data_IF_036874538543
#
_entry.id   IF_036874538543
#
_cell.length_a   1.000
_cell.length_b   1.000
_cell.length_c   1.000
_cell.angle_alpha   90.00
_cell.angle_beta   90.00
_cell.angle_gamma   90.00
#
_symmetry.space_group_name_H-M   'P 1'
#
loop_
_entity.id
_entity.type
_entity.pdbx_description
1 polymer ?
#
# COMPACT_ATOMS: atom_id res chain seq x y z
N UNK A 1 -41.93 75.48 22.37
CA UNK A 1 -41.46 74.42 23.39
C UNK A 1 -39.72 74.10 23.64
N UNK A 2 -39.26 74.26 24.38
CA UNK A 2 -37.70 74.22 24.50
C UNK A 2 -37.11 72.48 23.96
N UNK A 3 -36.48 72.28 23.34
CA UNK A 3 -36.15 70.74 23.03
C UNK A 3 -36.22 69.82 23.68
N UNK A 4 -35.68 70.31 25.14
CA UNK A 4 -35.77 68.91 26.05
C UNK A 4 -37.27 68.65 26.70
N UNK A 5 -38.23 69.75 26.92
CA UNK A 5 -40.03 69.29 27.12
C UNK A 5 -39.64 68.45 26.47
N UNK A 6 -39.77 68.75 24.59
CA UNK A 6 -40.35 67.50 23.62
C UNK A 6 -40.00 66.53 23.56
N UNK A 7 -38.74 65.99 24.18
CA UNK A 7 -37.75 64.88 24.31
C UNK A 7 -38.29 63.98 25.25
N UNK A 8 -38.31 64.54 26.31
CA UNK A 8 -39.28 64.70 27.74
C UNK A 8 -40.47 63.99 27.38
N UNK A 9 -41.18 64.01 26.93
CA UNK A 9 -42.65 63.93 26.52
C UNK A 9 -42.81 63.21 25.75
N UNK A 10 -41.61 63.04 24.92
CA UNK A 10 -41.75 61.44 23.80
C UNK A 10 -40.80 60.54 24.64
N UNK A 11 -40.22 60.84 25.56
CA UNK A 11 -39.55 59.49 26.38
C UNK A 11 -40.76 58.54 27.50
N UNK A 12 -42.08 60.04 27.80
CA UNK A 12 -43.00 59.17 28.36
C UNK A 12 -44.22 58.91 27.95
N UNK A 13 -44.17 59.12 26.25
CA UNK A 13 -45.52 58.98 25.48
C UNK A 13 -45.90 57.40 25.79
N UNK A 14 -44.97 56.75 25.25
CA UNK A 14 -45.47 54.73 25.21
C UNK A 14 -46.11 54.68 27.08
N UNK A 15 -45.30 55.05 27.89
CA UNK A 15 -45.70 54.58 29.54
C UNK A 15 -47.19 55.41 29.55
N UNK A 16 -47.42 56.22 29.11
CA UNK A 16 -48.66 57.19 29.27
C UNK A 16 -49.90 56.50 28.53
N UNK A 17 -49.32 55.71 27.38
CA UNK A 17 -50.11 55.25 26.34
C UNK A 17 -50.59 53.94 26.91
N UNK A 18 -49.79 53.03 27.14
CA UNK A 18 -50.05 51.91 27.90
C UNK A 18 -50.69 51.99 29.44
N UNK A 19 -50.50 52.91 30.28
CA UNK A 19 -51.80 53.29 31.27
C UNK A 19 -52.91 54.01 31.13
N UNK A 20 -53.00 54.86 30.51
CA UNK A 20 -53.98 54.85 29.90
C UNK A 20 -55.22 53.53 29.01
N UNK A 21 -54.40 53.20 28.53
CA UNK A 21 -54.68 51.58 27.94
C UNK A 21 -55.42 50.68 29.08
N UNK A 22 -54.10 50.64 30.35
CA UNK A 22 -54.72 49.69 30.99
C UNK A 22 -56.04 50.63 32.10
N UNK A 23 -55.90 52.23 31.90
CA UNK A 23 -57.36 52.52 32.97
C UNK A 23 -58.43 52.30 32.26
N UNK A 24 -58.29 52.59 31.03
CA UNK A 24 -59.38 52.81 29.50
C UNK A 24 -60.39 50.94 29.98
N UNK A 25 -59.46 50.16 30.49
CA UNK A 25 -60.02 48.59 30.37
C UNK A 25 -60.23 47.98 31.92
N UNK A 26 -60.17 49.28 32.90
CA UNK A 26 -60.82 48.57 33.84
C UNK A 26 -61.99 47.98 33.83
N UNK A 27 -62.60 47.11 34.59
CA UNK A 27 -64.12 47.26 35.15
C UNK A 27 -64.88 48.08 35.40
N UNK A 28 -66.42 48.70 35.20
CA UNK A 28 -66.53 49.51 35.43
C UNK A 28 -67.63 49.72 37.01
N UNK A 29 -67.98 48.26 37.00
CA UNK A 29 -68.31 47.69 38.66
C UNK A 29 -67.83 48.46 39.59
N UNK A 30 -66.54 48.13 39.77
CA UNK A 30 -65.15 49.17 40.97
C UNK A 30 -64.58 49.30 40.34
N UNK A 31 -64.68 50.58 39.49
CA UNK A 31 -63.90 51.58 38.62
C UNK A 31 -62.50 52.33 39.86
N UNK A 32 -63.06 52.57 40.89
CA UNK A 32 -62.47 53.25 41.61
C UNK A 32 -61.57 52.84 42.44
N UNK A 33 -62.08 51.18 42.71
CA UNK A 33 -61.20 50.85 43.94
C UNK A 33 -59.90 50.36 43.04
N UNK A 34 -60.47 49.24 41.93
CA UNK A 34 -59.41 49.03 40.54
C UNK A 34 -58.25 50.43 40.45
N UNK A 35 -58.49 51.42 40.49
CA UNK A 35 -57.41 52.82 39.96
C UNK A 35 -56.94 52.25 40.88
N UNK A 36 -57.58 52.97 42.61
CA UNK A 36 -56.43 53.24 43.04
C UNK A 36 -55.33 51.97 43.92
N UNK A 37 -55.94 50.22 43.08
CA UNK A 37 -54.92 49.91 43.34
C UNK A 37 -54.31 49.90 42.10
N UNK A 38 -54.09 50.16 41.03
CA UNK A 38 -53.72 50.89 40.25
C UNK A 38 -52.58 51.90 40.29
N UNK A 39 -52.85 53.01 40.79
CA UNK A 39 -52.29 54.04 41.32
C UNK A 39 -51.35 53.67 42.44
N UNK A 40 -51.85 52.91 43.44
CA UNK A 40 -50.90 52.53 44.72
C UNK A 40 -49.72 51.18 44.59
N UNK A 41 -49.73 50.95 43.23
CA UNK A 41 -48.68 49.37 43.34
C UNK A 41 -47.57 50.65 42.75
N UNK A 42 -46.63 50.10 43.90
CA UNK A 42 -45.02 50.70 44.03
C UNK A 42 -44.25 50.36 43.30
N UNK A 43 -44.77 49.74 42.04
CA UNK A 43 -44.25 49.40 41.39
C UNK A 43 -44.24 50.26 39.83
N UNK A 44 -44.44 51.50 40.01
CA UNK A 44 -45.26 52.90 39.48
C UNK A 44 -43.75 53.64 38.89
N UNK A 45 -43.61 53.25 37.97
CA UNK A 45 -42.28 53.90 36.83
C UNK A 45 -42.04 54.87 37.58
N UNK A 46 -40.74 55.48 37.91
CA UNK A 46 -40.46 56.87 38.37
C UNK A 46 -41.58 58.23 37.72
N UNK A 47 -41.37 57.77 36.61
CA UNK A 47 -41.80 58.72 35.10
C UNK A 47 -43.53 59.28 34.86
N UNK A 48 -43.98 57.96 35.70
CA UNK A 48 -45.59 57.95 35.83
C UNK A 48 -45.79 58.47 37.58
N UNK A 49 -45.09 58.33 38.39
CA UNK A 49 -45.12 59.24 39.73
C UNK A 49 -46.10 60.70 39.79
N UNK A 50 -45.45 61.76 39.04
CA UNK A 50 -46.42 62.84 39.18
C UNK A 50 -47.66 62.71 38.41
N UNK A 51 -48.30 62.14 37.35
CA UNK A 51 -49.92 61.61 36.76
C UNK A 51 -50.31 61.18 38.27
N UNK A 52 -49.52 60.16 38.90
CA UNK A 52 -50.10 59.09 39.70
C UNK A 52 -50.67 60.05 41.22
N UNK A 53 -49.82 60.68 41.42
CA UNK A 53 -50.28 61.52 42.66
C UNK A 53 -51.09 62.61 42.33
N UNK A 54 -51.15 63.21 40.95
CA UNK A 54 -52.16 63.93 40.58
C UNK A 54 -53.57 63.28 40.62
N UNK A 55 -53.71 61.98 40.32
CA UNK A 55 -54.78 61.51 39.88
C UNK A 55 -55.08 61.06 41.11
N UNK A 56 -54.87 60.63 42.50
CA UNK A 56 -54.94 60.23 43.51
C UNK A 56 -55.42 61.45 44.38
N UNK A 57 -54.96 62.93 44.08
CA UNK A 57 -55.33 64.34 44.51
C UNK A 57 -56.89 64.91 44.11
N UNK A 58 -56.96 64.30 42.80
CA UNK A 58 -58.14 64.30 41.96
C UNK A 58 -59.63 63.27 42.65
N UNK A 59 -59.09 61.85 43.04
CA UNK A 59 -59.97 60.52 43.47
C UNK A 59 -60.18 61.06 44.70
N UNK A 60 -59.60 62.10 45.59
CA UNK A 60 -59.92 62.16 47.25
C UNK A 60 -60.63 63.60 46.87
N UNK A 61 -60.97 64.24 45.99
CA UNK A 61 -61.83 65.44 45.90
C UNK A 61 -62.80 65.00 44.72
N UNK A 62 -63.22 64.61 44.09
CA UNK A 62 -64.40 63.58 43.34
C UNK A 62 -65.12 62.79 43.68
N UNK A 63 -66.68 62.76 43.59
CA UNK A 63 -67.55 62.13 44.18
C UNK A 63 -68.26 60.80 43.15
N UNK A 64 -67.52 61.33 41.66
CA UNK A 64 -67.68 60.80 40.68
C UNK A 64 -67.60 59.27 40.74
N UNK A 65 -68.45 58.16 40.31
CA UNK A 65 -67.83 56.77 40.06
C UNK A 65 -68.23 55.93 38.68
N UNK A 66 -68.03 54.84 38.36
CA UNK A 66 -67.64 54.15 36.90
C UNK A 66 -67.40 55.09 36.24
N UNK A 67 -68.36 55.16 34.90
CA UNK A 67 -68.18 55.27 33.27
C UNK A 67 -67.33 57.29 33.75
N UNK A 68 -68.19 57.96 34.44
CA UNK A 68 -67.76 59.13 34.77
C UNK A 68 -66.81 59.42 35.54
N UNK A 69 -66.08 58.80 36.17
CA UNK A 69 -65.06 58.74 37.24
C UNK A 69 -63.86 58.16 35.58
N UNK A 70 -64.04 57.31 34.95
CA UNK A 70 -63.30 57.00 34.14
C UNK A 70 -63.12 57.78 32.83
N UNK A 71 -63.91 58.44 32.59
CA UNK A 71 -63.61 60.15 31.43
C UNK A 71 -62.82 60.74 32.03
N UNK A 72 -63.40 61.04 33.32
CA UNK A 72 -62.13 62.03 33.70
C UNK A 72 -61.04 61.91 34.35
N UNK A 73 -60.63 60.56 34.90
CA UNK A 73 -59.34 60.03 34.47
C UNK A 73 -58.36 60.30 33.26
N UNK A 74 -59.08 59.80 32.50
CA UNK A 74 -58.86 59.11 31.10
C UNK A 74 -57.88 60.94 30.54
N UNK A 75 -58.75 62.46 30.85
CA UNK A 75 -58.35 63.34 30.05
C UNK A 75 -56.84 63.55 30.83
N UNK A 76 -56.76 63.07 32.13
CA UNK A 76 -55.10 63.47 32.74
C UNK A 76 -54.26 62.84 32.18
N UNK A 77 -54.33 61.29 31.14
CA UNK A 77 -53.66 60.49 30.77
C UNK A 77 -53.94 60.22 29.20
N UNK A 78 -54.41 61.31 28.88
CA UNK A 78 -54.02 61.95 27.01
C UNK A 78 -52.96 61.63 26.84
N UNK A 79 -52.39 60.85 25.92
CA UNK A 79 -50.72 61.13 25.35
C UNK A 79 -51.37 62.25 24.71
N UNK A 80 -49.62 63.01 24.93
CA UNK A 80 -50.03 63.77 24.21
C UNK A 80 -49.41 64.01 22.65
N UNK A 81 -50.06 64.39 21.45
CA UNK A 81 -49.49 63.71 20.47
C UNK A 81 -48.63 65.20 19.87
N UNK A 82 -47.86 64.41 19.26
CA UNK A 82 -46.84 64.99 18.61
C UNK A 82 -47.03 65.44 17.21
N UNK A 83 -46.24 66.43 16.63
CA UNK A 83 -46.34 67.27 15.39
C UNK A 83 -45.83 66.14 14.34
N UNK A 84 -45.82 65.49 13.26
CA UNK A 84 -45.63 64.57 12.38
C UNK A 84 -46.37 63.05 12.35
N UNK A 85 -46.67 62.62 13.90
CA UNK A 85 -46.87 61.34 14.26
C UNK A 85 -48.66 61.10 13.34
N UNK A 86 -48.23 59.57 12.69
CA UNK A 86 -48.64 59.31 11.65
C UNK A 86 -50.18 58.70 12.65
N UNK A 87 -51.13 59.00 12.17
CA UNK A 87 -52.54 58.37 13.45
C UNK A 87 -53.01 58.20 12.49
N UNK A 88 -54.28 56.99 13.05
CA UNK A 88 -55.44 56.10 11.98
C UNK A 88 -56.47 57.14 12.53
N UNK A 89 -57.31 57.26 11.94
CA UNK A 89 -58.75 58.05 12.77
C UNK A 89 -60.12 57.38 11.47
N UNK A 90 -60.72 56.78 11.98
CA UNK A 90 -62.25 56.18 11.43
C UNK A 90 -63.08 57.28 11.36
N UNK A 91 -64.24 57.47 10.68
CA UNK A 91 -65.43 58.39 10.34
C UNK A 91 -66.29 58.11 11.29
N UNK A 92 -66.47 58.38 12.22
CA UNK A 92 -67.39 58.82 13.31
C UNK A 92 -68.91 59.17 12.96
N UNK A 93 -68.87 59.93 12.31
CA UNK A 93 -69.89 61.03 11.65
C UNK A 93 -70.82 59.85 10.71
N UNK A 94 -70.08 58.91 9.59
CA UNK A 94 -70.88 58.49 8.61
C UNK A 94 -70.71 57.14 8.65
N UNK A 95 -70.74 55.95 10.05
CA UNK A 95 -70.19 54.82 10.50
C UNK A 95 -70.47 53.77 8.90
N UNK A 96 -71.70 53.92 7.73
CA UNK A 96 -71.94 53.45 7.19
C UNK A 96 -70.74 53.50 6.22
N UNK A 97 -70.07 54.67 5.87
CA UNK A 97 -68.88 54.59 4.54
C UNK A 97 -68.09 54.17 5.11
N UNK A 98 -67.39 53.63 6.37
CA UNK A 98 -66.23 53.08 6.91
C UNK A 98 -65.12 53.10 6.50
N UNK A 99 -65.14 55.02 6.08
CA UNK A 99 -63.99 55.18 5.63
C UNK A 99 -62.63 55.54 6.49
N UNK A 100 -61.51 55.09 6.53
CA UNK A 100 -60.20 55.27 7.65
C UNK A 100 -59.31 56.40 6.50
N UNK A 101 -58.73 57.41 7.83
CA UNK A 101 -57.82 58.26 7.06
C UNK A 101 -56.64 58.17 8.06
N UNK A 102 -55.60 58.56 7.32
CA UNK A 102 -54.14 58.80 7.71
C UNK A 102 -54.21 59.96 7.84
N UNK A 103 -53.88 60.28 9.43
CA UNK A 103 -54.25 61.86 9.77
C UNK A 103 -52.50 62.08 10.34
N UNK A 104 -51.89 63.46 10.05
CA UNK A 104 -50.91 63.93 10.42
C UNK A 104 -51.20 65.36 11.16
N UNK A 105 -50.32 65.65 12.02
CA UNK A 105 -50.77 66.81 13.22
C UNK A 105 -49.66 67.51 13.09
N UNK A 106 -50.15 68.96 13.32
CA UNK A 106 -49.00 70.08 12.95
C UNK A 106 -49.45 71.38 14.10
N UNK A 107 -49.20 71.26 15.00
CA UNK A 107 -49.08 72.47 15.75
C UNK A 107 -48.35 73.59 15.46
N UNK A 108 -49.29 74.68 15.52
CA UNK A 108 -49.12 76.10 15.21
C UNK A 108 -48.46 77.14 17.30
N UNK A 109 -47.60 77.06 17.33
CA UNK A 109 -47.36 76.65 18.47
C UNK A 109 -47.01 78.64 19.60
N UNK A 110 -47.71 79.61 18.01
CA UNK A 110 -47.85 81.11 18.51
C UNK A 110 -49.21 81.36 18.17
N UNK A 111 -50.34 80.30 17.44
CA UNK A 111 -51.86 80.63 17.41
C UNK A 111 -52.23 79.52 18.44
N UNK A 112 -51.82 79.24 19.34
CA UNK A 112 -52.89 78.12 20.22
C UNK A 112 -53.43 76.95 19.35
N UNK A 113 -53.45 76.62 18.12
CA UNK A 113 -54.42 75.62 17.10
C UNK A 113 -53.50 74.53 16.68
N UNK A 114 -54.35 73.73 16.35
CA UNK A 114 -53.61 72.52 16.07
C UNK A 114 -54.23 72.16 14.88
N UNK A 115 -53.50 71.91 13.77
CA UNK A 115 -54.20 71.70 12.19
C UNK A 115 -54.08 70.22 12.31
N UNK A 116 -55.05 69.22 11.73
CA UNK A 116 -54.94 67.95 11.27
C UNK A 116 -55.03 68.01 9.90
N UNK A 117 -53.96 67.11 8.82
CA UNK A 117 -53.98 67.30 7.78
C UNK A 117 -54.57 65.65 7.25
N UNK A 118 -55.88 65.05 7.49
CA UNK A 118 -56.00 63.57 6.81
C UNK A 118 -56.65 63.59 5.26
N UNK A 119 -55.67 62.38 5.23
CA UNK A 119 -55.88 61.18 4.16
C UNK A 119 -57.00 60.68 3.52
N UNK A 120 -57.74 59.98 3.00
CA UNK A 120 -58.24 58.65 2.93
C UNK A 120 -57.02 57.85 2.84
N UNK A 121 -57.74 56.74 3.73
CA UNK A 121 -56.48 55.73 3.31
C UNK A 121 -56.05 54.89 2.17
N UNK A 122 -57.42 55.22 1.62
CA UNK A 122 -57.31 54.15 0.07
C UNK A 122 -56.61 55.09 -0.63
N UNK A 123 -56.90 56.33 -1.11
CA UNK A 123 -55.81 56.87 -2.06
C UNK A 123 -54.14 57.21 -1.21
N UNK A 124 -54.24 57.03 0.01
CA UNK A 124 -52.84 56.95 0.35
C UNK A 124 -51.76 55.92 0.27
N UNK A 125 -52.65 54.48 0.10
CA UNK A 125 -51.96 53.66 0.15
C UNK A 125 -52.11 53.47 -1.39
N UNK A 126 -52.92 53.60 -2.35
CA UNK A 126 -52.95 53.24 -4.17
C UNK A 126 -51.72 54.13 -4.41
N UNK A 127 -51.05 55.54 -3.51
CA UNK A 127 -50.61 56.59 -3.77
C UNK A 127 -48.68 55.63 -4.04
N UNK A 128 -48.84 55.00 -2.74
CA UNK A 128 -47.44 54.23 -2.15
C UNK A 128 -47.12 52.56 -3.47
N UNK A 129 -48.82 52.23 -3.45
CA UNK A 129 -48.77 51.07 -4.08
C UNK A 129 -48.26 51.30 -5.31
N UNK A 130 -47.74 51.85 -6.21
CA UNK A 130 -47.28 51.67 -7.50
C UNK A 130 -45.76 52.28 -7.32
N UNK A 131 -45.22 52.68 -6.10
CA UNK A 131 -43.45 52.54 -6.25
C UNK A 131 -43.22 51.47 -5.35
N UNK A 132 -44.29 50.70 -4.00
CA UNK A 132 -44.01 49.23 -4.00
C UNK A 132 -44.01 48.16 -4.94
N UNK A 133 -44.97 47.66 -5.44
CA UNK A 133 -44.81 47.39 -7.07
C UNK A 133 -43.53 47.65 -7.65
N UNK A 134 -43.14 48.35 -8.29
CA UNK A 134 -41.68 48.56 -8.73
C UNK A 134 -40.76 48.10 -8.28
N UNK A 135 -40.72 48.23 -6.47
CA UNK A 135 -39.72 48.07 -5.75
C UNK A 135 -39.90 46.29 -6.00
N UNK A 136 -41.11 45.40 -5.88
CA UNK A 136 -41.17 44.12 -6.26
C UNK A 136 -40.43 43.73 -6.92
N UNK A 137 -40.87 43.88 -8.34
CA UNK A 137 -40.42 43.66 -9.78
C UNK A 137 -38.81 43.87 -9.50
N UNK A 138 -37.97 44.96 -9.20
CA UNK A 138 -36.64 45.04 -9.67
C UNK A 138 -36.00 43.91 -8.39
N UNK A 139 -36.30 43.62 -7.24
CA UNK A 139 -36.04 42.24 -6.17
C UNK A 139 -36.24 41.05 -7.03
N UNK A 140 -37.38 40.90 -7.67
CA UNK A 140 -37.47 39.46 -8.48
C UNK A 140 -36.17 39.41 -9.47
N UNK A 141 -36.61 40.78 -10.63
CA UNK A 141 -35.47 40.47 -11.47
C UNK A 141 -33.75 40.62 -11.22
N UNK A 142 -33.61 40.74 -10.00
CA UNK A 142 -32.13 40.88 -9.50
C UNK A 142 -31.99 39.27 -9.07
N UNK A 143 -33.15 38.58 -8.42
CA UNK A 143 -33.60 37.49 -8.00
C UNK A 143 -32.75 36.49 -9.14
N UNK A 144 -33.63 37.06 -10.38
CA UNK A 144 -33.30 35.46 -11.47
C UNK A 144 -31.91 35.83 -12.15
N UNK A 145 -31.54 37.40 -11.98
CA UNK A 145 -30.33 37.37 -12.47
C UNK A 145 -28.97 36.31 -11.73
N UNK A 146 -29.38 36.73 -10.75
CA UNK A 146 -28.36 35.84 -9.19
C UNK A 146 -28.60 34.52 -9.45
N UNK A 147 -29.88 34.17 -9.80
CA UNK A 147 -29.95 32.69 -10.38
C UNK A 147 -29.12 31.87 -11.44
N UNK A 148 -29.43 32.93 -12.08
CA UNK A 148 -28.82 31.90 -13.74
C UNK A 148 -27.03 32.56 -13.92
N UNK A 149 -26.93 33.66 -13.44
CA UNK A 149 -25.34 34.28 -12.81
C UNK A 149 -24.30 33.17 -12.46
N UNK A 150 -25.30 32.54 -11.02
CA UNK A 150 -24.69 31.43 -10.14
C UNK A 150 -24.52 30.52 -11.47
N UNK A 151 -25.59 29.79 -11.71
CA UNK A 151 -25.86 28.76 -12.37
C UNK A 151 -24.19 28.54 -13.43
N UNK A 152 -24.56 29.81 -14.48
CA UNK A 152 -23.56 29.83 -15.56
C UNK A 152 -21.72 29.80 -14.92
N UNK A 153 -22.04 30.31 -13.48
CA UNK A 153 -20.40 30.54 -13.21
C UNK A 153 -20.03 28.92 -12.43
N UNK A 154 -21.08 28.49 -11.74
CA UNK A 154 -20.48 27.09 -11.35
C UNK A 154 -20.37 26.34 -12.24
N UNK A 155 -21.21 26.09 -13.20
CA UNK A 155 -20.99 25.51 -14.56
C UNK A 155 -19.93 25.01 -15.38
N UNK A 156 -19.12 26.45 -15.33
CA UNK A 156 -17.89 26.81 -16.10
C UNK A 156 -17.01 26.59 -15.03
N UNK A 157 -16.64 27.23 -13.92
CA UNK A 157 -15.47 26.93 -12.95
C UNK A 157 -15.58 26.04 -12.08
N UNK A 158 -16.65 24.91 -11.76
CA UNK A 158 -16.20 23.58 -10.82
C UNK A 158 -16.60 22.58 -11.96
N UNK A 159 -17.69 22.42 -12.11
CA UNK A 159 -18.62 21.08 -13.11
C UNK A 159 -17.67 20.74 -14.10
N UNK A 160 -17.25 21.60 -15.09
CA UNK A 160 -16.49 21.38 -16.20
C UNK A 160 -15.15 20.47 -16.24
N UNK A 161 -14.32 21.82 -15.12
CA UNK A 161 -12.59 20.93 -14.66
C UNK A 161 -13.30 19.43 -14.26
N UNK A 162 -14.03 19.49 -12.82
CA UNK A 162 -14.38 17.90 -12.54
C UNK A 162 -14.68 16.70 -13.46
N UNK A 163 -15.43 16.99 -14.38
CA UNK A 163 -15.61 16.45 -15.32
C UNK A 163 -14.62 15.58 -16.07
N UNK A 164 -13.91 16.60 -17.06
CA UNK A 164 -13.05 16.38 -17.30
C UNK A 164 -12.01 15.64 -16.85
N UNK A 165 -11.61 15.62 -15.78
CA UNK A 165 -10.35 15.20 -14.68
C UNK A 165 -11.25 13.36 -14.62
N UNK A 166 -12.54 13.20 -13.83
CA UNK A 166 -13.26 12.07 -13.65
C UNK A 166 -13.01 11.19 -15.33
N UNK A 167 -13.67 11.79 -16.13
CA UNK A 167 -13.17 11.58 -17.45
C UNK A 167 -11.94 10.69 -17.98
N UNK A 168 -10.94 11.53 -17.38
CA UNK A 168 -9.53 11.47 -17.83
C UNK A 168 -9.05 10.35 -16.87
N UNK A 169 -9.34 10.23 -15.70
CA UNK A 169 -9.55 9.00 -14.67
C UNK A 169 -10.03 7.47 -14.94
N UNK A 170 -11.21 7.94 -15.94
CA UNK A 170 -11.73 6.38 -16.12
C UNK A 170 -10.81 5.85 -17.36
N UNK A 171 -10.61 7.02 -18.89
CA UNK A 171 -9.73 6.50 -19.83
C UNK A 171 -8.23 6.04 -19.17
N UNK A 172 -7.85 6.16 -18.21
CA UNK A 172 -6.23 6.05 -17.32
C UNK A 172 -6.60 4.22 -17.06
N UNK A 173 -7.97 4.44 -16.50
CA UNK A 173 -8.37 3.03 -15.93
C UNK A 173 -8.56 1.82 -16.81
N UNK A 174 -9.29 2.47 -18.26
CA UNK A 174 -8.94 1.56 -19.15
C UNK A 174 -8.10 1.40 -19.75
N UNK A 175 -6.93 1.59 -19.52
CA UNK A 175 -5.50 1.39 -19.94
C UNK A 175 -4.80 2.35 -21.17
N UNK A 176 -5.46 3.17 -21.14
CA UNK A 176 -5.61 4.77 -22.16
C UNK A 176 -4.10 5.55 -21.43
N UNK A 177 -2.76 5.47 -20.90
CA UNK A 177 -1.88 6.09 -20.83
C UNK A 177 -1.99 7.63 -21.80
N UNK A 178 -2.50 7.80 -22.78
CA UNK A 178 -1.91 9.04 -23.54
C UNK A 178 -2.82 10.21 -23.87
N UNK A 179 -4.22 10.04 -22.66
CA UNK A 179 -4.85 11.16 -21.71
C UNK A 179 -4.23 12.42 -21.67
N UNK A 180 -4.35 13.78 -21.75
CA UNK A 180 -4.14 14.66 -21.20
C UNK A 180 -5.76 15.33 -21.00
N UNK A 181 -5.51 15.94 -19.55
CA UNK A 181 -6.75 17.19 -18.94
C UNK A 181 -6.12 18.21 -19.14
N UNK A 182 -7.14 19.19 -20.14
CA UNK A 182 -6.28 20.27 -20.09
C UNK A 182 -6.38 21.39 -18.78
N UNK A 183 -5.74 22.42 -18.43
CA UNK A 183 -5.46 23.52 -17.40
C UNK A 183 -6.01 24.50 -18.05
N UNK A 184 -7.49 25.12 -17.29
CA UNK A 184 -7.85 26.55 -17.98
C UNK A 184 -7.77 27.42 -16.81
N UNK A 185 -7.42 27.02 -15.59
CA UNK A 185 -7.58 27.93 -14.27
C UNK A 185 -6.49 27.80 -13.44
N UNK A 186 -5.69 28.67 -12.98
CA UNK A 186 -4.56 28.71 -12.12
C UNK A 186 -5.01 28.58 -11.10
N UNK A 187 -6.28 27.38 -10.48
CA UNK A 187 -6.57 27.20 -8.76
C UNK A 187 -6.06 25.69 -8.24
N UNK A 188 -7.05 25.49 -7.37
CA UNK A 188 -6.87 24.13 -7.41
C UNK A 188 -7.17 22.87 -7.85
N UNK A 189 -8.02 22.73 -8.80
CA UNK A 189 -8.42 22.67 -9.48
C UNK A 189 -7.28 22.28 -10.95
N UNK A 190 -7.11 23.78 -11.37
CA UNK A 190 -5.83 23.64 -12.26
C UNK A 190 -4.27 22.81 -11.59
N UNK A 191 -4.03 22.68 -10.66
CA UNK A 191 -2.99 21.72 -9.67
C UNK A 191 -3.74 20.15 -9.63
N UNK A 192 -4.87 20.02 -9.32
CA UNK A 192 -5.41 18.78 -9.22
C UNK A 192 -4.94 17.80 -10.73
N UNK A 193 -5.17 19.16 -12.11
CA UNK A 193 -4.82 18.69 -13.72
C UNK A 193 -3.52 18.55 -13.84
N UNK A 194 -2.83 19.51 -13.14
CA UNK A 194 -1.31 19.20 -13.87
C UNK A 194 -0.73 17.54 -12.53
N UNK A 195 -1.38 17.33 -11.59
CA UNK A 195 -0.65 15.92 -10.50
C UNK A 195 -1.01 15.09 -11.57
N UNK A 196 -2.87 14.94 -11.64
CA UNK A 196 -2.85 14.22 -12.59
C UNK A 196 -2.32 13.79 -13.53
N UNK A 197 -1.82 14.90 -14.49
CA UNK A 197 -1.17 14.61 -16.16
C UNK A 197 0.47 14.07 -15.76
N UNK A 198 0.96 14.38 -14.81
CA UNK A 198 2.14 14.01 -14.27
C UNK A 198 2.24 12.87 -13.79
N UNK A 199 1.34 12.13 -12.67
CA UNK A 199 0.67 11.09 -12.65
C UNK A 199 0.71 10.01 -14.02
N UNK A 200 -0.16 10.14 -14.45
CA UNK A 200 0.02 9.36 -16.01
C UNK A 200 1.25 9.47 -16.89
N UNK A 201 1.81 10.19 -16.50
CA UNK A 201 3.63 10.55 -17.73
C UNK A 201 4.13 9.38 -16.85
N UNK A 202 4.07 9.47 -15.45
CA UNK A 202 5.14 8.71 -14.55
C UNK A 202 4.59 7.20 -14.63
N UNK A 203 3.73 6.83 -14.97
CA UNK A 203 3.10 5.67 -15.10
C UNK A 203 3.50 4.94 -16.46
N UNK A 204 2.89 5.91 -17.68
CA UNK A 204 3.63 5.15 -18.65
C UNK A 204 5.21 5.33 -18.90
N UNK A 205 5.73 6.50 -18.71
CA UNK A 205 7.26 5.95 -18.46
C UNK A 205 7.81 4.46 -17.54
N UNK A 206 7.22 4.08 -16.64
CA UNK A 206 7.28 3.13 -16.02
C UNK A 206 6.83 1.96 -16.81
N UNK A 207 6.05 1.95 -17.67
CA UNK A 207 5.39 0.77 -18.37
C UNK A 207 6.21 0.96 -19.41
N UNK A 208 6.86 1.89 -20.05
CA UNK A 208 7.32 1.79 -21.41
C UNK A 208 9.08 0.67 -20.82
N UNK A 209 9.74 1.11 -19.85
CA UNK A 209 10.94 0.70 -18.88
C UNK A 209 10.65 -0.80 -18.40
N UNK A 210 9.56 -1.35 -18.32
CA UNK A 210 9.49 -2.43 -17.79
C UNK A 210 9.43 -3.33 -19.33
N UNK A 211 8.82 -3.01 -20.09
CA UNK A 211 9.11 -3.71 -21.95
C UNK A 211 10.41 -3.65 -21.94
N UNK A 212 11.46 -2.44 -22.38
CA UNK A 212 12.58 -2.70 -21.95
C UNK A 212 12.87 -3.35 -21.38
N UNK A 213 13.31 -3.89 -19.67
CA UNK A 213 13.49 -4.89 -19.03
C UNK A 213 13.30 -6.26 -19.41
N UNK A 214 11.89 -6.25 -20.11
CA UNK A 214 11.40 -7.80 -20.00
C UNK A 214 12.39 -8.14 -21.46
N UNK A 215 12.54 -7.06 -22.36
CA UNK A 215 13.16 -7.12 -24.01
C UNK A 215 14.40 -7.89 -23.39
N UNK A 216 15.24 -7.27 -22.73
CA UNK A 216 16.43 -7.17 -22.56
C UNK A 216 17.10 -8.74 -21.69
N UNK A 217 15.73 -8.84 -20.53
CA UNK A 217 15.97 -10.01 -20.01
C UNK A 217 15.51 -11.48 -20.81
N UNK A 218 14.72 -11.14 -21.90
CA UNK A 218 14.02 -12.37 -23.09
C UNK A 218 15.74 -12.75 -23.66
N UNK A 219 16.57 -11.69 -23.79
CA UNK A 219 17.71 -12.24 -24.55
C UNK A 219 18.51 -12.35 -23.96
N UNK A 220 18.86 -11.95 -22.87
CA UNK A 220 19.83 -12.45 -21.52
C UNK A 220 19.93 -14.40 -21.26
N UNK A 221 18.29 -14.52 -21.30
CA UNK A 221 17.73 -15.95 -20.68
C UNK A 221 18.24 -16.97 -21.91
N UNK A 222 17.65 -16.58 -23.45
CA UNK A 222 18.16 -16.83 -24.64
C UNK A 222 19.83 -17.31 -24.64
N UNK A 223 20.70 -16.58 -24.34
CA UNK A 223 22.18 -16.20 -24.18
C UNK A 223 22.94 -17.22 -23.48
N UNK A 224 22.04 -16.86 -22.06
CA UNK A 224 22.96 -17.99 -21.37
C UNK A 224 21.93 -19.57 -21.14
N UNK A 225 21.07 -19.76 -21.50
CA UNK A 225 20.38 -21.01 -22.34
C UNK A 225 21.18 -21.58 -22.57
N UNK A 226 21.45 -20.90 -24.08
CA UNK A 226 22.77 -21.34 -25.39
C UNK A 226 24.05 -21.91 -24.98
N UNK A 227 24.88 -21.10 -23.87
CA UNK A 227 25.94 -21.14 -22.98
C UNK A 227 25.74 -22.29 -21.92
N UNK A 228 24.90 -22.86 -21.46
CA UNK A 228 24.87 -23.99 -20.59
C UNK A 228 24.52 -24.92 -21.52
N UNK A 229 23.90 -25.13 -22.37
CA UNK A 229 23.79 -26.14 -23.70
C UNK A 229 24.94 -26.49 -24.35
N UNK A 230 25.56 -25.77 -24.89
CA UNK A 230 27.22 -25.89 -25.10
C UNK A 230 28.15 -26.29 -24.22
N UNK A 231 28.20 -25.60 -23.12
CA UNK A 231 28.91 -26.51 -22.36
C UNK A 231 28.31 -27.95 -21.43
N UNK A 232 26.62 -28.12 -21.41
CA UNK A 232 26.72 -29.51 -21.32
C UNK A 232 27.05 -30.50 -22.32
N UNK A 233 26.95 -30.16 -23.36
CA UNK A 233 27.38 -30.90 -24.38
C UNK A 233 28.50 -30.99 -24.44
N UNK A 234 29.49 -30.38 -23.71
CA UNK A 234 30.95 -30.56 -23.53
C UNK A 234 31.25 -31.42 -22.51
N UNK A 235 30.64 -31.43 -22.16
CA UNK A 235 31.00 -32.05 -20.50
C UNK A 235 30.14 -33.73 -20.89
N UNK A 236 29.07 -33.68 -21.52
CA UNK A 236 29.21 -35.19 -21.75
C UNK A 236 29.82 -35.92 -22.94
N UNK A 237 30.08 -35.05 -24.06
CA UNK A 237 31.04 -35.42 -24.78
C UNK A 237 33.05 -36.21 -23.99
N UNK A 238 33.42 -34.96 -23.21
CA UNK A 238 34.15 -35.32 -22.30
C UNK A 238 33.87 -36.95 -21.13
N UNK A 239 32.85 -36.53 -20.54
CA UNK A 239 32.53 -37.95 -20.04
C UNK A 239 32.51 -39.13 -20.75
N UNK A 240 31.81 -39.26 -21.88
CA UNK A 240 32.29 -40.08 -22.76
C UNK A 240 33.19 -40.82 -23.14
N UNK A 241 33.91 -39.97 -23.26
CA UNK A 241 35.89 -40.69 -24.16
C UNK A 241 36.11 -40.84 -22.47
N UNK A 242 36.05 -40.02 -21.16
CA UNK A 242 36.83 -41.18 -20.42
C UNK A 242 36.28 -42.17 -19.70
N UNK A 243 35.07 -42.52 -20.04
CA UNK A 243 34.07 -43.95 -19.90
C UNK A 243 34.25 -44.68 -20.84
N UNK A 244 35.04 -44.20 -22.11
CA UNK A 244 36.03 -45.36 -23.17
C UNK A 244 37.70 -45.30 -22.79
N UNK A 245 37.67 -44.40 -21.62
CA UNK A 245 39.10 -44.81 -21.32
C UNK A 245 39.43 -45.66 -20.72
N UNK A 246 38.59 -45.86 -19.58
CA UNK A 246 38.01 -46.48 -18.46
C UNK A 246 37.81 -47.81 -18.88
N UNK A 247 37.03 -48.24 -19.81
CA UNK A 247 36.58 -49.43 -20.61
C UNK A 247 38.32 -50.11 -21.01
N UNK A 248 38.45 -49.24 -22.04
CA UNK A 248 40.14 -49.79 -22.75
C UNK A 248 40.94 -50.29 -21.27
N UNK A 249 41.33 -49.51 -20.57
CA UNK A 249 42.01 -49.87 -19.47
C UNK A 249 41.62 -51.23 -17.95
N UNK A 250 40.42 -51.34 -18.17
CA UNK A 250 40.15 -52.39 -17.84
C UNK A 250 40.15 -53.68 -18.01
N UNK A 251 39.66 -54.00 -19.71
CA UNK A 251 40.10 -54.69 -20.85
C UNK A 251 41.62 -55.17 -20.37
N UNK A 252 42.75 -53.89 -20.05
CA UNK A 252 43.75 -54.42 -20.44
C UNK A 252 44.45 -55.27 -19.08
N UNK A 253 43.66 -54.74 -17.94
CA UNK A 253 44.02 -54.97 -16.83
C UNK A 253 43.34 -56.19 -16.41
N UNK A 254 42.63 -57.21 -17.05
CA UNK A 254 41.67 -58.49 -17.01
C UNK A 254 42.83 -59.61 -16.76
N UNK A 255 43.60 -59.56 -17.46
CA UNK A 255 44.64 -60.98 -18.20
C UNK A 255 46.19 -60.94 -16.96
N UNK A 256 46.15 -59.71 -16.79
CA UNK A 256 47.45 -59.52 -15.57
C UNK A 256 47.10 -59.60 -14.04
N UNK A 257 45.39 -59.47 -13.85
CA UNK A 257 44.76 -59.45 -12.82
C UNK A 257 44.12 -61.30 -12.63
N UNK A 258 44.49 -62.04 -13.05
CA UNK A 258 43.97 -63.34 -13.09
C UNK A 258 45.00 -64.29 -12.45
N UNK A 259 44.31 -65.26 -11.87
CA UNK A 259 44.39 -66.56 -10.96
C UNK A 259 44.53 -67.44 -12.23
N UNK A 260 46.20 -67.69 -12.08
CA UNK A 260 46.85 -68.52 -13.37
C UNK A 260 47.09 -69.50 -12.54
N UNK A 261 46.67 -69.59 -11.30
CA UNK A 261 46.88 -71.09 -10.31
C UNK A 261 46.50 -72.23 -10.89
N UNK A 262 47.06 -73.34 -11.33
CA UNK A 262 46.59 -74.89 -11.45
C UNK A 262 47.30 -75.99 -10.42
N UNK A 263 46.36 -76.43 -9.29
CA UNK A 263 46.99 -77.41 -8.37
C UNK A 263 46.23 -77.94 -8.18
N UNK A 264 46.62 -79.42 -7.47
CA UNK A 264 45.23 -80.48 -6.92
C UNK A 264 45.46 -80.12 -5.54
N UNK A 265 46.29 -79.58 -4.65
CA UNK A 265 46.22 -79.17 -3.40
C UNK A 265 46.21 -78.09 -2.97
N UNK A 266 46.10 -76.80 -3.74
CA UNK A 266 46.35 -75.79 -3.33
C UNK A 266 45.07 -74.90 -4.32
N UNK A 267 43.78 -74.31 -3.51
CA UNK A 267 42.97 -73.59 -4.52
C UNK A 267 42.98 -72.18 -3.91
N UNK A 268 43.24 -71.36 -5.07
CA UNK A 268 43.29 -69.84 -4.71
C UNK A 268 41.76 -69.25 -5.54
N UNK A 269 41.34 -68.28 -4.38
CA UNK A 269 40.18 -67.40 -5.04
C UNK A 269 40.31 -66.00 -4.45
N UNK A 270 39.85 -64.89 -5.70
CA UNK A 270 39.77 -63.89 -5.38
C UNK A 270 38.72 -63.05 -5.09
N UNK A 271 38.28 -62.24 -4.00
CA UNK A 271 37.72 -60.76 -3.98
C UNK A 271 38.09 -59.74 -3.95
N UNK A 272 37.39 -58.88 -5.28
CA UNK A 272 38.04 -57.54 -5.41
C UNK A 272 36.88 -56.83 -6.05
N UNK A 273 36.28 -55.62 -5.23
CA UNK A 273 35.84 -54.82 -5.16
C UNK A 273 36.12 -53.11 -5.54
N UNK A 274 35.85 -52.95 -6.43
CA UNK A 274 36.19 -51.49 -7.22
C UNK A 274 35.55 -50.24 -6.78
N UNK A 275 35.96 -49.60 -6.44
CA UNK A 275 35.11 -48.28 -5.97
C UNK A 275 34.72 -47.36 -7.14
N UNK A 276 35.33 -47.23 -8.16
CA UNK A 276 35.19 -46.99 -9.57
C UNK A 276 34.22 -48.01 -10.15
N UNK A 277 32.89 -47.82 -10.39
CA UNK A 277 31.97 -48.37 -11.36
C UNK A 277 31.56 -47.03 -12.43
N UNK A 278 31.42 -48.49 -13.84
CA UNK A 278 31.04 -47.59 -14.90
C UNK A 278 30.42 -48.15 -16.12
N UNK A 279 29.89 -47.23 -16.72
CA UNK A 279 28.88 -47.84 -18.15
C UNK A 279 29.63 -47.57 -19.25
N UNK A 280 30.30 -48.30 -19.79
CA UNK A 280 29.87 -47.83 -21.56
C UNK A 280 29.29 -48.99 -22.70
N UNK A 281 28.48 -48.03 -23.09
CA UNK A 281 27.69 -48.58 -23.43
C UNK A 281 26.81 -49.70 -23.45
N UNK A 282 27.10 -50.98 -23.81
CA UNK A 282 26.42 -52.16 -22.82
C UNK A 282 26.72 -52.63 -22.24
N UNK A 283 27.97 -52.53 -21.72
CA UNK A 283 29.03 -52.58 -20.83
C UNK A 283 29.29 -52.05 -19.69
N UNK A 284 28.94 -52.88 -18.06
CA UNK A 284 29.00 -52.68 -17.17
C UNK A 284 30.66 -53.37 -16.42
N UNK A 285 31.52 -52.07 -15.83
CA UNK A 285 32.88 -52.95 -15.38
C UNK A 285 33.06 -51.56 -14.50
N UNK A 286 34.01 -52.15 -13.60
CA UNK A 286 35.04 -51.23 -12.27
C UNK A 286 36.42 -51.37 -12.54
N UNK A 287 36.85 -50.63 -12.66
CA UNK A 287 38.23 -50.31 -12.31
C UNK A 287 38.71 -49.36 -11.71
N UNK A 288 40.16 -49.62 -10.75
CA UNK A 288 40.71 -49.16 -9.72
C UNK A 288 42.13 -49.86 -9.44
N UNK A 289 42.95 -49.39 -8.25
CA UNK A 289 44.13 -49.85 -8.13
C UNK A 289 43.96 -51.06 -7.13
N UNK A 290 43.28 -51.99 -6.48
CA UNK A 290 43.46 -52.59 -5.82
C UNK A 290 43.62 -54.47 -6.92
N UNK A 291 43.96 -55.38 -6.86
CA UNK A 291 44.61 -55.94 -7.37
C UNK A 291 44.96 -57.84 -6.53
N UNK A 292 45.07 -58.58 -7.31
CA UNK A 292 44.94 -60.16 -6.84
C UNK A 292 45.58 -60.77 -8.28
N UNK A 293 46.46 -61.40 -7.89
CA UNK A 293 47.57 -62.24 -8.93
C UNK A 293 47.96 -63.43 -8.20
N UNK A 294 47.85 -64.51 -9.10
CA UNK A 294 48.41 -65.82 -9.03
C UNK A 294 48.68 -67.28 -9.77
N UNK A 295 50.02 -67.65 -9.83
CA UNK A 295 50.50 -68.42 -10.64
C UNK A 295 51.42 -69.28 -9.83
N UNK A 296 51.97 -70.60 -10.62
CA UNK A 296 52.48 -71.33 -10.10
C UNK A 296 53.65 -70.86 -11.06
N UNK A 297 54.69 -71.54 -10.20
CA UNK A 297 56.05 -71.41 -10.75
C UNK A 297 56.74 -72.74 -10.33
N UNK A 298 58.45 -73.30 -10.86
CA UNK A 298 59.31 -74.01 -9.77
C UNK A 298 60.76 -73.79 -9.53
N UNK A 299 60.71 -73.88 -8.39
CA UNK A 299 61.80 -73.48 -7.98
C UNK A 299 62.35 -74.73 -7.35
N UNK A 300 63.70 -75.22 -7.46
CA UNK A 300 64.73 -76.45 -7.09
C UNK A 300 63.73 -77.47 -7.38
N UNK A 301 63.03 -77.70 -8.40
CA UNK A 301 62.17 -78.96 -8.89
C UNK A 301 60.70 -79.00 -8.03
N UNK A 302 61.12 -78.02 -7.08
CA UNK A 302 59.66 -78.05 -6.37
C UNK A 302 58.41 -77.34 -6.86
N UNK A 303 57.15 -77.11 -6.79
CA UNK A 303 56.51 -76.35 -7.38
C UNK A 303 55.51 -75.53 -6.17
N UNK A 304 55.77 -74.17 -6.81
CA UNK A 304 55.29 -73.23 -5.64
C UNK A 304 54.10 -71.97 -6.34
N UNK A 305 52.81 -71.66 -5.44
CA UNK A 305 52.28 -70.81 -5.77
C UNK A 305 52.61 -69.62 -5.16
N UNK A 306 52.75 -68.68 -6.43
CA UNK A 306 52.82 -67.20 -5.98
C UNK A 306 51.48 -66.27 -5.77
N UNK A 307 51.09 -66.14 -5.05
CA UNK A 307 50.17 -65.20 -5.15
C UNK A 307 50.72 -63.58 -4.32
N UNK A 308 49.93 -62.48 -5.33
CA UNK A 308 50.14 -61.32 -5.03
C UNK A 308 48.62 -60.90 -4.47
N UNK A 309 48.62 -60.22 -3.90
CA UNK A 309 47.83 -59.10 -3.37
C UNK A 309 48.40 -57.30 -3.35
N UNK A 310 47.75 -56.81 -3.89
CA UNK A 310 48.05 -55.31 -4.38
C UNK A 310 47.25 -54.18 -4.20
N UNK A 311 47.24 -52.91 -3.63
CA UNK A 311 46.89 -51.66 -3.57
C UNK A 311 47.52 -50.74 -4.54
N UNK A 312 47.20 -50.59 -5.57
CA UNK A 312 47.97 -49.23 -6.30
C UNK A 312 46.84 -47.56 -6.27
N UNK A 313 47.96 -46.69 -5.73
CA UNK A 313 47.64 -45.40 -5.75
C UNK A 313 46.76 -45.00 -6.74
N UNK A 314 45.44 -45.00 -6.12
CA UNK A 314 44.27 -44.50 -7.19
C UNK A 314 43.26 -45.26 -6.68
N UNK A 315 41.82 -44.50 -7.49
CA UNK A 315 40.29 -45.15 -7.47
C UNK A 315 40.17 -45.58 -8.63
N UNK A 316 40.68 -44.97 -9.72
CA UNK A 316 40.25 -45.04 -11.15
C UNK A 316 41.35 -45.15 -12.11
N UNK A 317 41.63 -44.78 -13.22
CA UNK A 317 42.74 -44.66 -13.90
C UNK A 317 44.33 -44.84 -13.20
N UNK A 318 44.38 -44.12 -12.79
CA UNK A 318 45.45 -43.96 -11.91
C UNK A 318 45.82 -45.09 -11.07
N UNK A 319 44.88 -45.96 -10.45
CA UNK A 319 45.35 -47.13 -9.80
C UNK A 319 45.09 -47.98 -10.90
N UNK A 320 44.55 -47.89 -11.89
CA UNK A 320 44.92 -49.20 -12.71
C UNK A 320 45.85 -49.09 -13.76
N UNK A 321 46.17 -48.11 -14.05
CA UNK A 321 47.67 -47.94 -14.38
C UNK A 321 48.55 -48.40 -13.35
N UNK A 322 48.80 -48.29 -12.52
CA UNK A 322 49.94 -48.77 -11.21
C UNK A 322 49.91 -50.27 -11.69
N UNK A 323 48.10 -51.22 -11.47
CA UNK A 323 47.92 -52.31 -11.46
C UNK A 323 48.49 -53.04 -13.07
N UNK A 324 48.43 -52.11 -14.00
CA UNK A 324 48.93 -52.67 -15.65
C UNK A 324 50.68 -52.64 -15.27
N UNK A 325 51.53 -51.71 -14.91
CA UNK A 325 52.71 -51.50 -14.62
C UNK A 325 53.29 -52.79 -13.86
N UNK A 326 52.70 -52.81 -12.69
CA UNK A 326 53.19 -54.05 -12.45
C UNK A 326 53.08 -55.35 -12.04
N UNK A 327 51.75 -55.79 -12.35
CA UNK A 327 51.05 -57.18 -13.27
C UNK A 327 51.97 -57.50 -15.12
N UNK A 328 52.47 -56.23 -15.34
CA UNK A 328 53.64 -56.62 -16.52
C UNK A 328 54.48 -56.98 -16.12
N UNK A 329 55.21 -56.53 -15.09
CA UNK A 329 56.39 -56.88 -14.44
C UNK A 329 56.55 -58.31 -13.57
N UNK A 330 55.83 -58.11 -13.03
CA UNK A 330 55.14 -59.50 -12.46
C UNK A 330 54.86 -60.61 -13.58
N UNK A 331 54.43 -60.53 -14.45
CA UNK A 331 54.34 -61.57 -15.63
C UNK A 331 55.55 -62.13 -16.16
N UNK A 332 56.48 -60.55 -16.43
CA UNK A 332 57.61 -60.51 -17.33
C UNK A 332 58.76 -61.73 -15.79
N UNK A 333 58.51 -61.54 -14.88
CA UNK A 333 59.59 -62.21 -13.72
C UNK A 333 59.12 -63.83 -13.81
N UNK A 334 57.46 -64.29 -13.88
CA UNK A 334 56.97 -65.70 -13.78
C UNK A 334 57.56 -66.14 -15.02
N UNK A 335 57.19 -65.18 -16.15
CA UNK A 335 57.74 -66.16 -17.50
C UNK A 335 59.06 -66.35 -17.42
N UNK A 336 60.12 -65.55 -17.10
CA UNK A 336 61.48 -65.47 -16.85
C UNK A 336 62.10 -66.50 -16.11
N UNK A 337 61.42 -66.68 -14.87
CA UNK A 337 61.09 -68.04 -14.06
C UNK A 337 60.77 -69.38 -14.83
N UNK A 338 59.73 -69.46 -15.68
CA UNK A 338 59.62 -70.56 -16.34
C UNK A 338 60.53 -71.26 -17.28
N UNK A 339 61.60 -70.22 -18.04
CA UNK A 339 62.25 -69.90 -19.62
C UNK A 339 63.35 -70.64 -18.95
N UNK A 340 64.24 -69.91 -17.97
CA UNK A 340 65.63 -69.94 -17.46
C UNK A 340 65.91 -70.82 -16.27
N UNK A 341 66.32 -72.00 -16.98
CA UNK A 341 67.12 -73.15 -15.96
C UNK A 341 67.56 -72.33 -14.70
N UNK A 342 68.65 -71.54 -15.04
CA UNK A 342 69.02 -70.34 -13.97
C UNK A 342 68.30 -69.87 -12.50
N UNK A 343 67.31 -69.35 -12.72
CA UNK A 343 66.22 -68.75 -12.40
C UNK A 343 65.66 -69.92 -11.47
N UNK A 344 65.68 -71.14 -12.14
CA UNK A 344 64.79 -72.47 -10.96
C UNK A 344 65.88 -72.61 -10.05
N UNK A 345 67.33 -72.60 -10.36
CA UNK A 345 67.78 -73.02 -9.32
C UNK A 345 67.69 -72.36 -7.98
N UNK A 346 67.14 -71.17 -8.27
CA UNK A 346 67.21 -70.43 -6.83
C UNK A 346 66.55 -70.49 -5.26
N UNK A 347 67.10 -70.51 -4.66
CA UNK A 347 66.02 -70.45 -3.50
C UNK A 347 65.34 -69.51 -3.39
N UNK A 348 63.89 -69.97 -2.92
CA UNK A 348 62.30 -69.55 -2.78
C UNK A 348 63.11 -67.80 -2.06
N UNK A 349 63.25 -67.99 -0.96
CA UNK A 349 63.21 -66.56 -0.38
C UNK A 349 64.33 -65.61 -1.08
N UNK A 350 65.42 -66.14 -1.69
CA UNK A 350 66.41 -65.17 -3.10
C UNK A 350 65.21 -64.94 -4.01
N UNK A 351 64.27 -65.52 -4.54
CA UNK A 351 63.48 -65.00 -6.01
C UNK A 351 62.30 -64.17 -5.55
N UNK A 352 62.06 -64.73 -4.27
CA UNK A 352 60.76 -63.50 -3.43
C UNK A 352 61.59 -62.52 -3.64
N UNK A 353 62.51 -62.35 -2.83
CA UNK A 353 63.50 -60.92 -2.64
C UNK A 353 63.76 -60.01 -3.86
N UNK A 354 64.26 -60.79 -4.76
CA UNK A 354 64.39 -60.87 -6.02
C UNK A 354 63.46 -60.03 -6.63
N UNK A 355 62.67 -60.68 -6.60
CA UNK A 355 61.21 -60.20 -7.70
C UNK A 355 60.62 -59.01 -6.83
N UNK A 356 60.41 -58.74 -5.60
CA UNK A 356 60.08 -57.58 -5.12
C UNK A 356 61.12 -56.44 -5.06
N UNK A 357 62.23 -56.54 -5.41
CA UNK A 357 63.10 -55.33 -5.44
C UNK A 357 63.00 -55.06 -7.02
N UNK A 358 62.82 -55.62 -7.86
CA UNK A 358 62.48 -55.76 -9.10
C UNK A 358 61.07 -54.66 -9.65
N UNK A 359 60.19 -55.22 -8.80
CA UNK A 359 59.04 -54.39 -8.59
C UNK A 359 58.96 -53.17 -8.26
N UNK A 360 59.38 -53.03 -7.21
CA UNK A 360 60.01 -51.75 -6.27
C UNK A 360 61.12 -50.64 -7.36
N UNK A 361 61.73 -51.13 -7.99
CA UNK A 361 62.86 -50.45 -8.41
C UNK A 361 62.12 -49.95 -10.09
N UNK A 362 61.09 -50.93 -11.21
CA UNK A 362 60.51 -50.51 -11.77
C UNK A 362 59.65 -49.22 -11.21
N UNK A 363 58.80 -49.36 -10.00
CA UNK A 363 58.29 -48.17 -9.46
C UNK A 363 58.83 -46.95 -8.74
N UNK A 364 60.05 -47.34 -8.77
CA UNK A 364 61.39 -45.74 -8.52
C UNK A 364 61.24 -45.04 -9.76
N UNK A 365 61.16 -45.55 -10.46
CA UNK A 365 61.02 -44.85 -11.84
C UNK A 365 60.44 -43.57 -12.44
N UNK A 366 58.93 -43.67 -11.26
CA UNK A 366 57.93 -42.90 -11.35
C UNK A 366 58.50 -41.59 -10.35
N UNK A 367 59.40 -42.24 -10.02
CA UNK A 367 59.85 -40.60 -9.24
C UNK A 367 58.70 -40.07 -7.82
N UNK A 368 57.94 -41.23 -7.76
CA UNK A 368 56.69 -40.98 -6.37
C UNK A 368 55.42 -40.64 -6.80
N UNK A 369 55.52 -40.22 -7.84
CA UNK A 369 54.08 -40.04 -8.84
C UNK A 369 53.17 -41.50 -8.64
N UNK A 370 53.60 -42.25 -8.63
CA UNK A 370 53.06 -43.39 -8.53
C UNK A 370 53.63 -44.64 -7.02
N UNK A 371 52.45 -45.20 -6.48
CA UNK A 371 53.04 -45.96 -4.96
C UNK A 371 51.83 -47.20 -4.98
N UNK A 372 52.84 -48.61 -4.71
CA UNK A 372 51.95 -49.52 -4.56
C UNK A 372 52.13 -49.92 -3.13
N UNK A 373 50.72 -50.72 -2.11
CA UNK A 373 51.39 -51.06 -1.30
C UNK A 373 51.18 -52.86 -1.76
N UNK A 374 51.68 -53.63 -1.82
CA UNK A 374 51.41 -55.00 -2.38
C UNK A 374 52.35 -56.09 -0.85
N UNK A 375 51.39 -57.28 -1.00
CA UNK A 375 52.41 -58.25 -0.29
C UNK A 375 52.17 -59.54 -1.24
N UNK A 376 53.57 -59.88 -1.48
CA UNK A 376 53.23 -61.09 -2.01
C UNK A 376 53.86 -62.51 -1.33
N UNK A 377 53.78 -63.39 -2.09
CA UNK A 377 53.95 -64.58 -1.06
C UNK A 377 54.29 -65.65 -2.39
N UNK A 378 55.32 -66.86 -1.88
CA UNK A 378 55.22 -68.45 -2.15
C UNK A 378 55.13 -69.29 -0.97
N UNK A 379 54.08 -70.34 -2.10
CA UNK A 379 53.62 -71.57 -0.93
C UNK A 379 54.15 -72.94 -1.61
N UNK A 380 54.78 -73.79 -1.31
CA UNK A 380 55.39 -74.71 -1.66
C UNK A 380 53.97 -76.10 -1.28
N UNK A 381 53.89 -76.73 -2.62
CA UNK A 381 52.84 -77.23 -2.87
C UNK A 381 52.46 -78.65 -1.71
N UNK A 382 53.58 -78.83 -1.73
CA UNK A 382 53.77 -80.42 -1.50
C UNK A 382 54.02 -80.34 0.22
N UNK A 383 54.84 -78.86 0.78
CA UNK A 383 55.38 -79.35 2.19
C UNK A 383 53.86 -78.21 2.95
N UNK A 384 53.27 -77.11 2.15
CA UNK A 384 52.45 -76.20 2.38
C UNK A 384 53.40 -75.09 3.54
N UNK A 385 54.53 -75.14 2.98
CA UNK A 385 55.56 -73.88 3.55
C UNK A 385 55.53 -72.58 3.28
N UNK A 386 55.13 -71.59 3.60
CA UNK A 386 54.82 -70.23 3.34
C UNK A 386 55.69 -68.78 3.24
N UNK A 387 56.31 -68.59 2.17
CA UNK A 387 57.14 -67.56 2.45
C UNK A 387 56.32 -66.19 1.57
N UNK A 388 56.65 -64.96 2.68
CA UNK A 388 55.89 -63.67 2.26
C UNK A 388 56.52 -62.48 2.40
N UNK A 389 56.10 -61.89 2.07
CA UNK A 389 57.07 -60.25 2.16
C UNK A 389 55.71 -58.98 2.33
#
# INVERSE_FOLDING_TARGET
>A
MPAYIVQRVSSIHRLILSKAYAIRNLPEKDFRAELETLLNDTSVDSDFYPFAQTLQAHLSRTDADGAALRSEILEYVQPMLLPGERLYRADTQRPAEQKHYVVFLQSDVDGQKIYEAGFEYTAYRDYIHESAVRLVYMLIGILVVALIGLRLFFSGSLLTPLRRLLDGVTEVNSGNLNVHVPIQIEDDFGYLSRSFNGMVRSIRESKDKLQDYADLLEARVKERTAELQNTLEEVQQLKNQQDGDYFLTALLMGPLSANKVESETVSVSFLIEQKKKFQFRRWQNEIGGDTCMAHNIRLRNRRYVVFVNADAMGKSVQGAGGVLVMGSVLEAIIERTRLSSETQKQYPERWLKNAFIEMHKVLETFDGLMLISLVIGLLEEETGMLYYL
#
